data_IF_261533430919
#
_entry.id   IF_261533430919
#
_cell.length_a   1.000
_cell.length_b   1.000
_cell.length_c   1.000
_cell.angle_alpha   90.00
_cell.angle_beta   90.00
_cell.angle_gamma   90.00
#
_symmetry.space_group_name_H-M   'P 1'
#
loop_
_entity.id
_entity.type
_entity.pdbx_description
1 polymer ?
#
# COMPACT_ATOMS: atom_id res chain seq x y z
N UNK A 1 -0.76 -2.89 -4.54
CA UNK A 1 0.76 -3.26 -4.67
C UNK A 1 0.92 -4.10 -3.33
N UNK A 2 1.73 -5.17 -3.51
CA UNK A 2 2.50 -6.28 -2.71
C UNK A 2 3.68 -6.02 -2.93
N UNK A 3 4.56 -5.61 -1.38
CA UNK A 3 5.13 -5.21 -1.59
C UNK A 3 5.99 -5.91 0.02
N UNK A 4 7.67 -6.12 0.17
CA UNK A 4 8.36 -6.57 1.57
C UNK A 4 8.53 -5.76 2.20
N UNK A 5 8.24 -4.22 1.88
CA UNK A 5 8.28 -2.97 2.24
C UNK A 5 9.83 -2.70 2.82
N UNK A 6 10.61 -2.64 1.99
CA UNK A 6 12.37 -2.53 1.65
C UNK A 6 12.41 -1.26 2.81
N UNK A 7 11.45 -0.19 3.24
CA UNK A 7 12.22 1.10 4.29
C UNK A 7 11.85 0.31 5.84
N UNK A 8 11.23 -0.66 5.90
CA UNK A 8 11.34 -1.23 7.39
C UNK A 8 12.98 -1.71 7.57
N UNK A 9 13.44 -1.88 6.81
CA UNK A 9 15.36 -2.42 7.06
C UNK A 9 15.85 -1.07 7.58
N UNK A 10 15.37 0.01 7.28
CA UNK A 10 16.63 1.08 8.40
C UNK A 10 15.87 0.93 9.71
N UNK A 11 14.48 0.23 9.80
CA UNK A 11 14.22 0.30 11.51
C UNK A 11 14.22 -0.71 12.28
N UNK A 12 15.03 -1.69 11.37
CA UNK A 12 15.63 -2.68 11.64
C UNK A 12 14.88 -4.04 11.98
N UNK A 13 13.38 -4.04 10.99
CA UNK A 13 12.24 -4.85 11.61
C UNK A 13 12.29 -5.90 10.56
N UNK A 14 13.41 -7.20 10.41
CA UNK A 14 13.85 -7.74 9.33
C UNK A 14 12.77 -8.65 9.82
N UNK A 15 12.38 -9.26 10.76
CA UNK A 15 11.16 -10.77 10.36
C UNK A 15 9.87 -9.63 9.93
N UNK A 16 9.54 -8.88 10.18
CA UNK A 16 8.08 -8.19 8.96
C UNK A 16 8.78 -8.29 7.85
N UNK A 17 9.96 -7.71 7.69
CA UNK A 17 10.51 -7.43 6.05
C UNK A 17 10.27 -9.29 5.70
N UNK A 18 10.60 -9.96 6.37
CA UNK A 18 10.83 -11.44 5.76
C UNK A 18 9.70 -12.29 5.10
N UNK A 19 8.98 -12.05 6.28
CA UNK A 19 7.36 -12.47 6.41
C UNK A 19 6.53 -11.86 5.61
N UNK A 20 6.79 -10.51 4.97
CA UNK A 20 6.22 -9.89 3.57
C UNK A 20 6.32 -10.20 2.42
N UNK A 21 7.58 -10.51 2.47
CA UNK A 21 8.54 -10.66 1.42
C UNK A 21 7.96 -12.74 1.08
N UNK A 22 8.09 -13.37 1.85
CA UNK A 22 7.24 -14.79 1.43
C UNK A 22 6.49 -14.66 1.18
N UNK A 23 5.46 -13.96 2.37
CA UNK A 23 3.88 -13.78 1.95
C UNK A 23 3.64 -13.02 0.39
N UNK A 24 4.66 -12.25 0.03
CA UNK A 24 4.60 -11.90 -1.40
C UNK A 24 4.35 -12.68 -2.09
N UNK A 25 5.13 -13.49 -2.43
CA UNK A 25 5.58 -14.45 -3.42
C UNK A 25 4.54 -15.26 -3.36
N UNK A 26 4.08 -16.42 -1.90
CA UNK A 26 2.58 -16.86 -1.79
C UNK A 26 1.89 -16.19 -2.51
N UNK A 27 1.59 -15.18 -2.48
CA UNK A 27 0.43 -14.63 -3.07
C UNK A 27 0.21 -14.80 -4.54
N UNK A 28 1.42 -14.43 -4.87
CA UNK A 28 1.68 -14.47 -6.72
C UNK A 28 1.19 -15.69 -6.65
N UNK A 29 2.09 -16.67 -6.30
CA UNK A 29 1.62 -18.03 -7.02
C UNK A 29 0.11 -18.11 -7.06
N UNK A 30 -0.61 -17.93 -5.53
CA UNK A 30 -1.89 -18.42 -5.83
C UNK A 30 -2.77 -17.69 -6.94
N UNK A 31 -2.53 -16.30 -6.93
CA UNK A 31 -3.54 -15.92 -8.33
C UNK A 31 -2.87 -15.05 -8.83
N UNK A 32 -1.47 -15.65 -10.16
CA UNK A 32 -1.03 -15.17 -11.02
C UNK A 32 -1.76 -14.05 -11.84
N UNK A 33 -3.11 -14.73 -11.92
CA UNK A 33 -3.89 -13.91 -13.12
C UNK A 33 -4.27 -12.43 -12.20
N UNK A 34 -3.90 -11.78 -11.46
CA UNK A 34 -4.28 -11.02 -10.78
C UNK A 34 -3.22 -10.39 -9.93
N UNK A 35 -1.87 -10.98 -10.30
CA UNK A 35 -0.73 -10.37 -9.33
C UNK A 35 0.32 -10.99 -10.49
N UNK A 36 1.25 -9.62 -10.45
CA UNK A 36 2.45 -9.71 -11.54
C UNK A 36 3.86 -9.03 -11.26
N UNK A 37 4.64 -9.44 -11.41
CA UNK A 37 6.34 -8.75 -10.97
C UNK A 37 6.02 -7.02 -11.47
N UNK A 38 6.48 -6.66 -10.57
CA UNK A 38 6.81 -5.10 -10.80
C UNK A 38 8.08 -4.50 -10.32
N UNK A 39 8.88 -3.75 -11.49
CA UNK A 39 10.25 -3.47 -10.74
C UNK A 39 10.19 -1.77 -10.43
N UNK A 40 10.86 -1.24 -9.97
CA UNK A 40 10.85 -0.17 -8.93
C UNK A 40 12.27 0.23 -9.14
N UNK A 41 12.61 1.56 -9.51
CA UNK A 41 13.73 2.46 -10.02
C UNK A 41 13.32 3.36 -9.32
N UNK A 42 14.87 3.17 -7.87
CA UNK A 42 15.06 4.05 -6.64
C UNK A 42 16.45 5.18 -7.63
N UNK A 43 15.95 6.06 -8.04
CA UNK A 43 17.05 7.31 -8.79
C UNK A 43 17.73 8.06 -7.38
N UNK A 44 19.44 7.34 -7.20
CA UNK A 44 20.14 8.00 -6.74
C UNK A 44 20.71 9.77 -6.90
N UNK A 45 20.68 9.82 -5.25
CA UNK A 45 21.26 11.29 -5.53
C UNK A 45 22.42 11.85 -4.60
N UNK A 46 22.96 12.84 -3.73
CA UNK A 46 23.84 12.27 -3.19
C UNK A 46 23.75 12.99 -1.65
N UNK A 47 22.39 13.44 -1.45
CA UNK A 47 21.53 13.57 0.18
C UNK A 47 21.16 12.31 0.35
N UNK A 48 21.09 11.49 -0.59
CA UNK A 48 20.67 9.83 -0.20
C UNK A 48 22.07 9.64 0.75
N UNK A 49 21.65 8.22 1.21
CA UNK A 49 22.57 6.93 1.85
C UNK A 49 23.64 6.78 0.92
N UNK A 50 24.73 6.39 1.67
CA UNK A 50 25.63 5.98 0.35
C UNK A 50 25.43 4.78 -0.46
N UNK A 51 25.83 5.07 -1.82
CA UNK A 51 25.60 3.93 -2.46
C UNK A 51 25.42 2.30 -2.17
N UNK A 52 26.50 2.29 -1.57
CA UNK A 52 26.98 0.80 -1.15
C UNK A 52 26.21 0.58 0.17
N UNK A 53 25.64 1.11 0.90
CA UNK A 53 24.40 0.70 1.88
C UNK A 53 23.14 0.53 1.40
N UNK A 54 23.20 1.41 0.24
CA UNK A 54 21.38 1.22 -0.89
C UNK A 54 21.59 -0.53 -1.23
N UNK A 55 22.98 -0.43 -2.00
CA UNK A 55 23.23 -1.63 -2.57
C UNK A 55 22.98 -3.06 -1.59
N UNK A 56 24.12 -2.81 -0.22
CA UNK A 56 23.80 -3.75 0.85
C UNK A 56 22.26 -4.21 1.63
N UNK A 57 21.81 -2.54 1.92
CA UNK A 57 20.06 -3.01 1.99
C UNK A 57 19.16 -3.91 0.91
N UNK A 58 19.23 -3.52 -0.17
CA UNK A 58 18.87 -4.39 -1.24
C UNK A 58 19.46 -5.52 -1.29
N UNK A 59 20.28 -6.28 -1.25
CA UNK A 59 20.89 -7.47 -0.94
C UNK A 59 20.30 -7.97 -0.16
N UNK A 60 20.02 -7.28 0.73
CA UNK A 60 19.40 -8.20 2.02
C UNK A 60 17.70 -8.41 1.60
N UNK A 61 17.17 -7.47 1.68
CA UNK A 61 16.04 -7.28 0.47
C UNK A 61 15.49 -8.49 0.08
N UNK A 62 16.78 -8.56 -1.33
CA UNK A 62 16.39 -10.01 -2.08
C UNK A 62 16.47 -10.92 -1.65
N UNK A 63 17.49 -11.39 -0.60
CA UNK A 63 18.04 -12.85 0.11
C UNK A 63 16.90 -12.96 1.44
N UNK A 64 16.13 -11.94 2.52
CA UNK A 64 15.34 -12.39 3.93
C UNK A 64 14.48 -12.64 3.45
N UNK A 65 13.72 -12.92 2.49
CA UNK A 65 12.16 -14.19 2.22
C UNK A 65 12.84 -15.21 1.69
N UNK A 66 14.01 -15.20 1.35
CA UNK A 66 14.11 -16.37 0.09
C UNK A 66 13.34 -17.15 -0.85
N UNK A 67 13.68 -15.50 -1.44
CA UNK A 67 13.40 -14.69 -3.00
C UNK A 67 13.47 -16.37 -4.12
N UNK A 68 12.59 -16.86 -4.73
CA UNK A 68 12.67 -17.53 -5.35
C UNK A 68 12.41 -17.36 -7.73
N UNK A 69 11.22 -16.35 -7.51
CA UNK A 69 10.96 -16.15 -8.59
C UNK A 69 11.34 -14.70 -9.17
N UNK A 70 11.37 -14.10 -8.42
CA UNK A 70 11.42 -12.24 -8.73
C UNK A 70 12.79 -11.78 -9.31
N UNK A 71 13.29 -11.11 -10.44
CA UNK A 71 14.37 -10.90 -10.75
C UNK A 71 15.29 -10.04 -9.32
N UNK A 72 16.68 -10.50 -9.21
CA UNK A 72 17.80 -9.31 -8.14
C UNK A 72 17.10 -8.05 -8.40
N UNK A 73 17.45 -7.48 -7.81
CA UNK A 73 18.45 -6.37 -7.25
C UNK A 73 19.38 -5.73 -8.17
N UNK A 74 19.57 -4.46 -9.04
CA UNK A 74 20.50 -3.93 -9.63
C UNK A 74 20.51 -3.09 -9.72
N UNK A 75 22.32 -2.64 -9.86
CA UNK A 75 22.23 -1.23 -10.23
C UNK A 75 22.35 -0.57 -11.83
N UNK A 76 21.45 0.72 -11.76
CA UNK A 76 21.31 1.04 -13.15
C UNK A 76 22.11 2.24 -13.43
N UNK A 77 22.81 2.10 -14.92
CA UNK A 77 23.28 3.53 -15.40
C UNK A 77 22.48 4.19 -16.01
N UNK A 78 22.00 5.33 -15.68
CA UNK A 78 20.34 6.10 -15.80
C UNK A 78 21.21 6.67 -17.43
N UNK A 79 22.20 6.98 -17.47
CA UNK A 79 22.61 7.84 -19.20
C UNK A 79 22.54 7.11 -20.13
N UNK A 80 22.14 5.58 -20.16
CA UNK A 80 22.19 5.09 -21.53
C UNK A 80 20.92 3.83 -21.00
N UNK A 81 20.15 4.55 -19.80
CA UNK A 81 18.26 3.72 -19.65
C UNK A 81 17.35 4.46 -20.49
N UNK A 82 16.30 3.59 -20.86
CA UNK A 82 15.04 4.61 -21.03
C UNK A 82 14.65 5.60 -19.98
N UNK A 83 14.62 5.35 -18.89
CA UNK A 83 14.20 6.07 -18.00
C UNK A 83 14.92 7.44 -18.01
N UNK A 84 16.12 8.00 -18.65
CA UNK A 84 16.30 8.77 -18.46
C UNK A 84 15.62 10.11 -18.99
N UNK A 85 14.48 9.57 -20.13
CA UNK A 85 13.55 10.38 -20.72
C UNK A 85 12.81 10.70 -19.81
N UNK A 86 12.35 10.70 -18.75
CA UNK A 86 11.51 10.71 -17.72
C UNK A 86 12.14 11.93 -16.28
N UNK A 87 13.58 11.28 -16.10
CA UNK A 87 14.02 11.46 -15.19
C UNK A 87 14.51 13.13 -15.47
N UNK A 88 14.86 13.67 -14.30
CA UNK A 88 15.93 14.64 -14.45
C UNK A 88 17.13 14.90 -15.06
N UNK A 89 18.19 15.10 -15.49
CA UNK A 89 19.57 15.02 -16.36
C UNK A 89 20.48 14.87 -14.81
N UNK A 90 20.42 15.28 -14.24
CA UNK A 90 21.24 14.97 -12.38
C UNK A 90 21.32 13.86 -12.43
N UNK A 91 20.01 12.99 -12.46
CA UNK A 91 20.33 11.64 -11.75
C UNK A 91 21.18 10.98 -13.21
N UNK A 92 22.26 10.49 -12.28
CA UNK A 92 23.46 9.26 -13.20
C UNK A 92 23.32 7.86 -13.07
N UNK A 93 22.87 7.60 -11.83
CA UNK A 93 22.77 6.56 -11.50
C UNK A 93 21.23 5.87 -10.86
N UNK A 94 20.26 4.65 -10.92
CA UNK A 94 19.93 4.43 -10.09
C UNK A 94 19.82 2.66 -9.59
N UNK A 95 18.77 2.67 -8.51
CA UNK A 95 18.77 1.30 -8.35
C UNK A 95 17.39 0.36 -8.72
N UNK A 96 17.23 -1.12 -8.68
CA UNK A 96 16.06 -1.60 -9.79
C UNK A 96 16.02 -2.53 -8.27
N UNK A 97 14.90 -2.88 -7.93
CA UNK A 97 14.53 -3.72 -7.13
C UNK A 97 12.96 -4.30 -7.48
N UNK A 98 12.38 -5.60 -7.00
CA UNK A 98 11.40 -6.14 -7.46
C UNK A 98 9.88 -5.80 -6.51
N UNK A 99 8.98 -5.80 -6.09
CA UNK A 99 8.00 -6.18 -5.85
C UNK A 99 6.59 -6.27 -6.76
N UNK A 100 5.55 -6.79 -6.05
CA UNK A 100 4.28 -7.14 -7.12
C UNK A 100 3.49 -5.69 -7.38
N UNK A 101 2.76 -5.71 -8.17
CA UNK A 101 1.14 -5.06 -8.54
C UNK A 101 0.31 -6.22 -8.29
N UNK A 102 -0.67 -5.57 -8.02
CA UNK A 102 -1.71 -6.43 -7.79
C UNK A 102 -3.34 -5.54 -8.11
N UNK A 103 -4.71 -6.35 -8.78
CA UNK A 103 -5.55 -5.54 -8.51
C UNK A 103 -6.05 -5.92 -6.92
N UNK A 104 -6.13 -4.73 -6.30
CA UNK A 104 -6.39 -5.24 -4.48
C UNK A 104 -7.74 -5.43 -4.42
N UNK A 105 -8.78 -5.30 -5.03
CA UNK A 105 -10.17 -5.44 -5.01
C UNK A 105 -10.47 -6.37 -5.74
N UNK A 106 -10.17 -7.07 -6.65
CA UNK A 106 -10.45 -7.74 -6.88
C UNK A 106 -9.47 -9.53 -5.95
N UNK A 107 -8.64 -8.66 -5.66
CA UNK A 107 -7.94 -10.01 -4.29
C UNK A 107 -9.02 -10.51 -3.41
N UNK A 108 -9.42 -8.93 -2.96
CA UNK A 108 -10.31 -9.50 -1.90
C UNK A 108 -11.53 -9.98 -2.04
N UNK A 109 -12.08 -9.49 -3.21
CA UNK A 109 -13.19 -10.63 -3.83
C UNK A 109 -13.26 -12.06 -4.24
N UNK A 110 -11.72 -12.25 -4.77
CA UNK A 110 -11.51 -13.60 -5.21
C UNK A 110 -11.71 -14.52 -3.59
N UNK A 111 -10.96 -14.22 -2.77
CA UNK A 111 -10.61 -14.58 -1.16
C UNK A 111 -12.18 -14.50 -0.67
N UNK A 112 -13.09 -14.06 -0.74
CA UNK A 112 -14.31 -13.67 -0.63
C UNK A 112 -15.33 -15.01 -1.23
N UNK A 113 -15.09 -15.24 -1.81
CA UNK A 113 -15.67 -16.32 -2.94
C UNK A 113 -15.15 -17.43 -2.85
N UNK A 114 -13.99 -17.79 -2.46
CA UNK A 114 -13.32 -18.99 -1.81
C UNK A 114 -13.77 -19.53 -0.81
N UNK A 115 -14.18 -18.70 0.64
CA UNK A 115 -14.27 -18.65 1.45
C UNK A 115 -15.95 -19.19 1.30
N UNK A 116 -16.82 -18.18 0.28
CA UNK A 116 -18.09 -18.85 0.05
C UNK A 116 -17.86 -20.10 -0.19
N UNK A 117 -17.33 -20.49 -1.41
CA UNK A 117 -17.14 -21.60 -1.67
C UNK A 117 -16.87 -23.17 -0.78
N UNK A 118 -16.54 -22.57 0.10
CA UNK A 118 -16.37 -23.71 1.28
C UNK A 118 -17.16 -23.70 2.10
N UNK A 119 -17.99 -22.66 2.15
CA UNK A 119 -19.12 -22.72 3.32
C UNK A 119 -19.40 -21.58 3.96
N UNK A 120 -18.62 -20.41 4.26
CA UNK A 120 -18.64 -19.54 4.73
C UNK A 120 -19.54 -18.97 4.64
N UNK A 121 -20.58 -17.94 5.03
CA UNK A 121 -21.73 -17.17 5.16
C UNK A 121 -21.04 -15.77 4.65
N UNK A 122 -20.79 -14.92 3.09
CA UNK A 122 -20.46 -13.71 3.50
C UNK A 122 -21.61 -12.57 3.62
N UNK A 123 -21.73 -11.59 4.08
CA UNK A 123 -22.76 -10.84 4.49
C UNK A 123 -22.55 -9.36 3.98
N UNK A 124 -22.06 -9.18 2.92
CA UNK A 124 -21.81 -7.70 2.55
C UNK A 124 -23.05 -6.85 3.20
N UNK A 125 -22.98 -5.33 3.88
CA UNK A 125 -22.88 -4.19 3.89
C UNK A 125 -24.20 -4.66 5.24
N UNK A 126 -23.38 -5.45 6.37
CA UNK A 126 -23.91 -5.94 7.57
C UNK A 126 -23.23 -5.55 8.45
N UNK A 127 -23.24 -4.27 9.39
CA UNK A 127 -22.94 -3.80 10.59
C UNK A 127 -23.46 -4.35 11.62
N UNK A 128 -21.58 -5.01 12.44
CA UNK A 128 -22.03 -5.68 13.87
C UNK A 128 -22.57 -4.19 14.60
N UNK A 129 -23.50 -4.63 15.48
CA UNK A 129 -24.37 -3.91 16.44
C UNK A 129 -23.73 -3.60 17.88
N UNK A 130 -23.84 -4.93 18.34
CA UNK A 130 -23.75 -5.68 19.91
C UNK A 130 -22.84 -6.98 19.90
N UNK A 131 -22.01 -7.14 20.76
CA UNK A 131 -21.13 -8.56 20.65
C UNK A 131 -21.44 -8.44 22.16
N UNK A 132 -21.86 -9.78 22.56
CA UNK A 132 -21.67 -9.89 24.40
C UNK A 132 -21.00 -11.30 24.27
N UNK A 133 -20.42 -11.34 25.29
CA UNK A 133 -19.67 -13.19 25.74
C UNK A 133 -20.26 -13.49 26.82
N UNK A 134 -20.76 -14.70 26.48
CA UNK A 134 -21.89 -15.24 27.75
C UNK A 134 -21.76 -16.75 27.35
N UNK A 135 -21.58 -17.43 28.76
CA UNK A 135 -21.58 -18.87 28.96
C UNK A 135 -20.54 -19.79 27.49
N UNK A 136 -19.19 -18.68 27.57
CA UNK A 136 -18.25 -19.12 26.74
C UNK A 136 -18.37 -19.10 25.00
N UNK A 137 -19.33 -18.17 24.61
CA UNK A 137 -20.19 -17.31 23.20
C UNK A 137 -20.28 -16.42 23.03
N UNK A 138 -20.17 -16.24 22.06
CA UNK A 138 -20.71 -14.59 21.44
C UNK A 138 -21.47 -14.34 21.38
N UNK A 139 -22.47 -13.77 21.76
CA UNK A 139 -24.06 -13.24 21.48
C UNK A 139 -23.85 -11.99 20.36
N UNK A 140 -24.03 -12.27 19.27
CA UNK A 140 -23.78 -10.86 18.30
C UNK A 140 -25.10 -10.96 17.28
N UNK A 141 -25.61 -9.31 17.82
CA UNK A 141 -26.41 -8.91 16.76
C UNK A 141 -25.89 -7.69 15.53
N UNK A 142 -26.17 -8.24 15.15
CA UNK A 142 -25.85 -8.08 13.16
C UNK A 142 -27.31 -7.02 12.21
N UNK A 143 -26.65 -6.19 11.85
CA UNK A 143 -27.75 -5.19 10.85
C UNK A 143 -28.04 -4.71 9.76
N UNK A 144 -28.55 -5.45 8.85
CA UNK A 144 -28.19 -4.99 7.48
C UNK A 144 -28.76 -3.92 7.68
N UNK A 145 -27.74 -3.09 6.32
CA UNK A 145 -27.61 -1.42 6.87
C UNK A 145 -28.45 -1.22 5.11
N UNK A 146 -28.95 -2.01 4.61
CA UNK A 146 -29.64 -1.36 3.63
C UNK A 146 -31.25 -1.60 4.18
N UNK A 147 -31.72 -2.30 4.69
CA UNK A 147 -33.12 -2.58 5.36
C UNK A 147 -33.34 -2.06 6.82
N UNK A 148 -32.64 -1.84 7.39
CA UNK A 148 -32.06 -2.05 9.08
C UNK A 148 -32.64 -3.13 9.75
N UNK A 149 -33.25 -4.09 8.80
CA UNK A 149 -33.12 -4.92 9.86
C UNK A 149 -32.02 -6.06 10.64
N UNK A 150 -32.40 -6.00 11.76
CA UNK A 150 -31.61 -6.91 13.09
C UNK A 150 -31.95 -8.25 12.96
N UNK A 151 -30.85 -9.09 12.76
CA UNK A 151 -30.48 -10.87 13.34
C UNK A 151 -29.84 -10.84 14.49
N UNK A 152 -30.11 -11.90 15.03
CA UNK A 152 -28.73 -12.42 16.06
C UNK A 152 -28.07 -13.90 15.36
N UNK A 153 -26.85 -14.19 15.92
CA UNK A 153 -26.22 -14.82 15.50
C UNK A 153 -25.51 -14.99 16.89
N UNK A 154 -24.65 -16.73 17.08
CA UNK A 154 -24.05 -17.32 17.99
C UNK A 154 -22.78 -17.30 17.80
N UNK A 155 -21.66 -17.08 18.39
CA UNK A 155 -20.19 -17.57 17.31
C UNK A 155 -19.98 -18.24 18.47
N UNK A 156 -18.85 -19.48 18.62
CA UNK A 156 -17.84 -19.59 19.36
C UNK A 156 -16.39 -18.55 19.58
N UNK A 157 -16.14 -17.74 18.19
CA UNK A 157 -14.80 -17.30 18.25
C UNK A 157 -15.74 -15.60 17.48
N UNK A 158 -14.87 -14.31 17.99
CA UNK A 158 -15.30 -13.29 17.67
C UNK A 158 -13.60 -12.83 16.67
N UNK A 159 -13.49 -12.18 15.88
CA UNK A 159 -12.48 -12.34 14.96
C UNK A 159 -12.70 -10.38 14.53
N UNK A 160 -12.06 -9.49 15.24
CA UNK A 160 -12.26 -8.17 14.53
C UNK A 160 -10.93 -7.83 14.04
N UNK A 161 -11.30 -7.81 12.54
CA UNK A 161 -10.59 -7.40 11.61
C UNK A 161 -10.81 -6.53 10.47
N UNK A 162 -11.80 -5.45 11.28
CA UNK A 162 -11.78 -3.54 11.14
C UNK A 162 -11.15 -3.01 10.51
N UNK A 163 -9.95 -3.15 10.39
CA UNK A 163 -8.89 -2.28 9.13
C UNK A 163 -9.10 -0.33 10.74
N UNK A 164 -9.11 0.34 10.11
CA UNK A 164 -8.82 1.64 10.68
C UNK A 164 -10.26 1.54 11.75
N UNK A 165 -11.39 0.90 11.66
CA UNK A 165 -12.70 0.65 12.38
C UNK A 165 -12.40 0.40 13.39
N UNK A 166 -11.19 -0.88 13.83
CA UNK A 166 -11.35 -1.69 14.89
C UNK A 166 -11.45 -1.17 16.23
N UNK A 167 -11.48 0.29 16.47
CA UNK A 167 -11.54 0.82 18.09
C UNK A 167 -13.22 1.16 18.11
N UNK A 168 -13.56 1.70 16.68
CA UNK A 168 -15.27 1.46 16.29
C UNK A 168 -15.91 0.63 17.01
N UNK A 169 -15.58 -0.70 16.36
CA UNK A 169 -16.36 -2.15 17.02
C UNK A 169 -16.08 -2.28 18.87
N UNK A 170 -14.51 -2.35 18.74
CA UNK A 170 -14.53 -2.28 19.96
C UNK A 170 -15.17 -1.37 21.10
N UNK A 171 -14.90 0.18 20.82
CA UNK A 171 -15.90 0.75 21.34
C UNK A 171 -17.59 0.68 21.78
N UNK A 172 -18.45 0.91 20.31
CA UNK A 172 -19.46 0.30 19.63
C UNK A 172 -20.42 -0.83 19.85
N UNK A 173 -19.09 -1.48 19.37
CA UNK A 173 -20.31 -3.00 19.79
C UNK A 173 -20.03 -3.73 20.95
N UNK A 174 -18.44 -3.82 21.30
CA UNK A 174 -18.34 -4.38 22.53
C UNK A 174 -17.79 -4.26 24.11
N UNK A 175 -18.35 -2.36 23.47
CA UNK A 175 -18.59 -1.62 25.39
C UNK A 175 -17.18 -1.26 25.69
N UNK A 176 -16.08 -1.45 24.73
CA UNK A 176 -14.44 -1.14 25.70
C UNK A 176 -13.90 0.06 25.12
N UNK A 177 -14.57 1.06 26.37
CA UNK A 177 -14.05 2.50 25.55
C UNK A 177 -12.41 2.82 26.32
N UNK A 178 -12.00 2.16 27.23
CA UNK A 178 -10.82 2.28 27.64
C UNK A 178 -9.89 1.85 26.74
N UNK A 179 -9.81 1.76 25.30
CA UNK A 179 -9.12 1.45 24.52
C UNK A 179 -8.36 2.65 23.53
N UNK A 180 -7.10 2.68 22.78
CA UNK A 180 -7.01 3.38 21.99
C UNK A 180 -5.65 2.54 21.26
N UNK A 181 -5.85 1.93 19.89
CA UNK A 181 -4.81 0.49 19.77
C UNK A 181 -4.54 1.32 18.27
N UNK A 182 -5.31 2.70 17.46
CA UNK A 182 -4.70 2.70 15.93
C UNK A 182 -4.41 4.27 15.97
N UNK A 183 -3.08 4.40 15.45
CA UNK A 183 -3.01 5.54 15.15
C UNK A 183 -3.71 5.67 13.79
N UNK A 184 -4.52 6.77 13.34
CA UNK A 184 -5.09 7.11 12.34
C UNK A 184 -4.06 7.86 11.43
N UNK A 185 -3.52 7.17 10.10
CA UNK A 185 -2.88 8.15 8.99
C UNK A 185 -4.05 7.99 7.66
N UNK A 186 -4.14 9.09 7.17
CA UNK A 186 -4.65 9.76 5.59
C UNK A 186 -3.19 9.45 4.70
N UNK A 187 -3.97 8.97 3.38
CA UNK A 187 -3.03 9.31 2.30
C UNK A 187 -3.36 8.94 0.97
N UNK A 188 -2.90 10.36 0.76
CA UNK A 188 -3.18 11.09 -0.93
C UNK A 188 -2.69 10.57 -1.69
N UNK A 189 -3.64 10.66 -3.27
CA UNK A 189 -2.82 9.94 -4.31
C UNK A 189 -3.44 11.39 -5.11
N UNK A 190 -2.33 10.94 -6.32
CA UNK A 190 -2.90 12.29 -7.81
C UNK A 190 -2.65 11.18 -8.29
N UNK A 191 -3.37 12.05 -9.12
CA UNK A 191 -3.07 10.66 -11.07
C UNK A 191 -2.96 11.58 -12.24
N UNK A 192 -1.89 11.93 -12.83
CA UNK A 192 -1.21 12.82 -13.46
C UNK A 192 -1.08 11.95 -15.41
N UNK A 193 -1.64 12.85 -16.42
CA UNK A 193 -1.51 12.35 -17.74
C UNK A 193 -0.44 11.96 -18.11
N UNK A 194 0.75 11.28 -17.78
CA UNK A 194 1.64 10.87 -18.46
C UNK A 194 2.61 9.39 -19.07
N UNK A 195 2.43 9.14 -19.67
CA UNK A 195 3.12 7.67 -20.80
C UNK A 195 4.55 7.50 -20.01
N UNK A 196 4.89 6.71 -19.45
CA UNK A 196 6.24 6.30 -19.12
C UNK A 196 7.17 5.82 -20.32
N UNK A 197 8.01 5.61 -20.43
CA UNK A 197 9.08 4.95 -21.10
C UNK A 197 9.41 3.62 -21.20
N UNK A 198 8.80 3.03 -19.78
CA UNK A 198 8.69 1.66 -20.03
C UNK A 198 7.91 1.52 -18.94
N UNK A 199 7.81 0.29 -18.12
CA UNK A 199 6.69 -0.22 -16.99
C UNK A 199 7.38 -0.25 -15.72
N UNK A 200 8.09 0.41 -15.44
CA UNK A 200 8.77 0.51 -14.27
C UNK A 200 8.14 1.60 -13.45
N UNK A 201 8.00 1.15 -12.34
CA UNK A 201 7.48 2.26 -11.16
C UNK A 201 8.38 3.12 -10.33
N UNK A 202 8.74 4.16 -10.11
CA UNK A 202 9.53 4.73 -9.46
C UNK A 202 9.28 5.29 -7.74
N UNK A 203 10.53 4.59 -7.49
CA UNK A 203 10.19 5.22 -5.65
C UNK A 203 11.16 6.76 -5.46
N UNK A 204 10.56 7.62 -5.01
CA UNK A 204 11.95 9.03 -4.84
C UNK A 204 11.43 8.99 -3.68
N UNK A 205 12.66 9.44 -3.09
CA UNK A 205 12.92 9.78 -0.96
C UNK A 205 12.93 11.06 -1.23
N UNK A 206 12.43 11.50 -0.70
CA UNK A 206 12.55 13.27 -0.17
C UNK A 206 13.56 13.10 0.95
N UNK A 207 14.14 14.68 0.77
CA UNK A 207 14.55 15.25 2.35
C UNK A 207 13.87 14.93 3.70
N UNK A 208 12.42 15.26 3.95
CA UNK A 208 11.90 15.32 5.02
C UNK A 208 11.56 13.43 5.54
N UNK A 209 12.21 12.71 4.84
CA UNK A 209 12.19 11.27 4.96
C UNK A 209 11.09 10.25 4.67
N UNK A 210 10.19 11.11 3.85
CA UNK A 210 8.52 10.39 3.40
C UNK A 210 9.34 9.98 1.89
N UNK A 211 8.79 9.12 1.54
CA UNK A 211 8.46 8.10 0.41
C UNK A 211 7.18 8.58 -0.24
N UNK A 212 7.87 8.89 -2.01
CA UNK A 212 6.78 8.88 -2.65
C UNK A 212 6.74 8.38 -3.77
N UNK A 213 5.70 7.42 -4.40
CA UNK A 213 5.93 6.12 -5.55
C UNK A 213 5.49 7.17 -6.81
N UNK A 214 5.66 6.53 -8.01
CA UNK A 214 5.21 7.06 -9.32
C UNK A 214 5.21 5.86 -10.29
N UNK A 215 3.28 5.40 -10.18
CA UNK A 215 3.21 4.22 -10.65
C UNK A 215 2.79 4.22 -12.22
N UNK A 216 2.71 3.44 -12.98
CA UNK A 216 2.39 3.57 -14.28
C UNK A 216 1.11 2.85 -13.91
N UNK A 217 -0.30 4.03 -14.11
CA UNK A 217 -1.69 3.52 -14.04
C UNK A 217 -2.75 3.95 -15.43
N UNK A 218 -3.19 2.71 -16.05
CA UNK A 218 -4.14 2.99 -17.07
C UNK A 218 -3.10 3.38 -17.99
N UNK A 219 -2.27 2.82 -18.78
CA UNK A 219 -1.32 2.66 -20.05
C UNK A 219 -0.63 4.70 -19.79
N UNK A 220 -1.57 5.12 -20.09
CA UNK A 220 -1.31 6.99 -20.25
C UNK A 220 -1.62 7.81 -19.19
N UNK A 221 -1.15 6.64 -17.85
CA UNK A 221 -1.27 8.28 -16.34
C UNK A 221 -0.33 7.60 -15.54
N UNK A 222 0.38 8.25 -15.03
CA UNK A 222 1.01 8.05 -13.64
C UNK A 222 0.37 8.26 -12.21
N UNK A 223 0.36 7.75 -11.37
CA UNK A 223 -0.36 7.39 -9.98
C UNK A 223 1.23 7.94 -9.55
N UNK A 224 0.64 9.24 -8.65
CA UNK A 224 1.66 9.92 -7.24
C UNK A 224 1.55 9.65 -6.29
N UNK A 225 2.29 9.21 -5.17
CA UNK A 225 1.79 9.14 -3.82
C UNK A 225 2.52 8.21 -3.04
N UNK A 226 2.53 8.47 -1.44
CA UNK A 226 1.36 8.91 -0.83
C UNK A 226 1.90 10.25 0.07
N UNK A 227 0.55 11.18 0.09
CA UNK A 227 0.99 11.77 1.57
C UNK A 227 1.31 10.91 2.69
N UNK A 228 1.59 11.58 3.74
CA UNK A 228 1.21 11.40 5.55
C UNK A 228 0.17 12.42 6.30
N UNK A 229 -0.82 12.21 6.29
CA UNK A 229 -1.84 13.25 7.42
C UNK A 229 -2.27 12.43 8.53
N UNK A 230 -2.17 12.97 9.60
CA UNK A 230 -2.78 12.49 10.68
C UNK A 230 -3.61 13.25 11.29
N UNK A 231 -4.21 13.61 10.36
CA UNK A 231 -5.60 14.72 10.82
C UNK A 231 -6.88 14.20 9.80
N UNK A 232 -7.13 12.74 10.72
CA UNK A 232 -8.25 11.92 9.60
C UNK A 232 -9.41 11.30 10.83
N UNK A 233 -10.16 11.76 10.15
CA UNK A 233 -11.56 11.39 10.68
C UNK A 233 -12.23 10.67 9.47
N UNK A 234 -12.89 9.56 10.04
CA UNK A 234 -13.03 8.01 9.81
C UNK A 234 -14.80 8.24 9.45
N UNK A 235 -15.44 9.58 10.31
CA UNK A 235 -16.86 9.61 10.00
C UNK A 235 -16.85 11.09 8.40
N UNK A 236 -15.90 11.65 8.24
CA UNK A 236 -15.72 12.34 7.20
C UNK A 236 -15.27 12.03 5.80
N UNK A 237 -15.94 12.73 4.80
CA UNK A 237 -15.38 12.01 3.15
C UNK A 237 -14.00 12.78 3.14
N UNK A 238 -13.04 11.23 2.53
CA UNK A 238 -11.74 11.58 2.56
C UNK A 238 -11.56 12.40 1.20
N UNK A 239 -10.77 13.70 1.51
CA UNK A 239 -10.57 14.46 0.32
C UNK A 239 -8.86 14.98 0.48
N UNK A 240 -8.13 14.92 -0.90
CA UNK A 240 -7.07 15.65 -0.81
C UNK A 240 -7.06 17.02 -0.58
N UNK A 241 -6.47 17.87 0.19
CA UNK A 241 -6.40 19.13 0.20
C UNK A 241 -5.18 19.49 -0.98
N UNK A 242 -5.43 21.17 -1.16
CA UNK A 242 -4.51 21.70 -2.65
C UNK A 242 -2.97 21.40 -1.60
N UNK A 243 -2.77 21.84 -0.21
CA UNK A 243 -1.00 21.33 0.31
C UNK A 243 -1.29 20.30 0.33
N UNK A 244 -1.81 18.88 0.01
CA UNK A 244 -1.41 17.73 -0.63
C UNK A 244 -0.95 17.09 -2.17
N UNK A 245 -1.61 18.12 -2.89
CA UNK A 245 -1.30 18.16 -3.91
C UNK A 245 -0.34 19.02 -4.78
N UNK A 246 -0.47 20.06 -3.63
CA UNK A 246 0.65 21.01 -3.97
C UNK A 246 2.41 20.73 -3.80
N UNK A 247 2.70 19.35 -2.51
CA UNK A 247 3.74 18.59 -2.29
C UNK A 247 3.78 17.56 -3.27
N UNK A 248 2.52 16.85 -3.79
CA UNK A 248 2.78 15.71 -4.30
C UNK A 248 3.39 16.15 -6.23
N UNK A 249 3.17 17.49 -6.34
CA UNK A 249 3.35 17.69 -7.93
C UNK A 249 5.10 18.10 -7.52
N UNK A 250 5.00 18.98 -5.91
CA UNK A 250 6.64 19.73 -5.94
C UNK A 250 7.89 18.34 -6.08
N UNK A 251 7.78 17.26 -5.33
CA UNK A 251 7.91 15.97 -5.55
C UNK A 251 8.30 15.37 -6.46
N UNK A 252 7.26 15.44 -7.32
CA UNK A 252 7.27 14.49 -8.75
C UNK A 252 8.35 15.62 -9.70
N UNK A 253 8.17 17.11 -9.25
CA UNK A 253 9.29 17.84 -9.96
C UNK A 253 10.56 17.33 -9.60
N UNK A 254 10.73 17.50 -8.36
CA UNK A 254 12.24 17.39 -7.77
C UNK A 254 13.02 16.00 -8.51
N UNK A 255 12.16 14.83 -9.12
CA UNK A 255 12.84 14.04 -10.43
C UNK A 255 12.29 13.97 -11.37
N UNK A 256 11.09 13.93 -12.08
CA UNK A 256 10.46 14.45 -13.02
C UNK A 256 11.68 15.82 -14.01
N UNK A 257 11.97 15.16 -15.13
CA UNK A 257 12.41 15.96 -16.05
C UNK A 257 11.18 17.32 -16.50
N UNK A 258 9.79 17.38 -16.41
CA UNK A 258 8.67 18.19 -16.67
C UNK A 258 8.59 18.24 -14.99
N UNK A 259 8.68 19.70 -14.86
CA UNK A 259 7.82 20.35 -13.90
C UNK A 259 6.15 19.47 -13.78
N UNK A 260 5.52 18.85 -12.88
CA UNK A 260 4.02 18.94 -12.40
C UNK A 260 3.08 19.87 -11.69
N UNK A 261 2.46 20.42 -12.20
CA UNK A 261 1.67 21.48 -11.44
C UNK A 261 0.75 21.25 -11.28
N UNK A 262 -0.19 21.68 -10.21
CA UNK A 262 -1.71 20.88 -9.85
C UNK A 262 -2.76 21.42 -11.12
N UNK A 263 -2.40 22.05 -12.00
CA UNK A 263 -3.44 21.83 -13.73
C UNK A 263 -2.90 20.48 -14.52
N UNK A 264 -1.95 19.79 -13.87
CA UNK A 264 -1.60 18.77 -14.66
C UNK A 264 -2.27 17.27 -14.02
N UNK A 265 -3.24 17.66 -12.86
CA UNK A 265 -3.50 16.71 -12.08
C UNK A 265 -5.42 16.60 -12.47
N UNK A 266 -5.24 15.35 -12.97
CA UNK A 266 -6.78 14.56 -13.50
C UNK A 266 -7.58 14.00 -12.94
N UNK A 267 -6.67 13.61 -11.54
CA UNK A 267 -7.79 13.01 -10.09
C UNK A 267 -7.33 12.79 -9.07
#
# INVERSE_FOLDING_TARGET
LIHGGLRYLEYYKFRLVAESLRERERLWQMAPHIIRPMRFLLPHHQALRPRWLLRLGLFIYDHLGGRKLLPKARRVDLRRDPASQLLQSKFKTAFEYSDCWVEDSRLVVLNLRDAYRRGAKILPRTKLVTATFIEGRWLLTLEDQTSGRQHNLIAATLVNAAGPWVDEVLRNALGRNDIDNIRLVGGSHIVIKRRLPDERSYMFQNADGRVVFAIPYEQDYLLIGTTDNDDVSLHEPLQISDAEIAYLCDVASQYLAETVTPEDVVW
#
